data_IF_787286864093
#
_entry.id   IF_787286864093
#
_cell.length_a   1.000
_cell.length_b   1.000
_cell.length_c   1.000
_cell.angle_alpha   90.00
_cell.angle_beta   90.00
_cell.angle_gamma   90.00
#
_symmetry.space_group_name_H-M   'P 1'
#
loop_
_entity.id
_entity.type
_entity.pdbx_description
1 polymer ?
#
# COMPACT_ATOMS: atom_id res chain seq x y z
N UNK A 1 -18.37 8.56 -3.25
CA UNK A 1 -18.69 7.00 -3.20
C UNK A 1 -17.74 6.30 -2.21
N UNK A 2 -18.79 5.47 -1.82
CA UNK A 2 -18.02 5.40 -0.07
C UNK A 2 -16.93 3.88 -0.49
N UNK A 3 -17.09 3.15 -1.33
CA UNK A 3 -15.75 2.19 -1.90
C UNK A 3 -14.25 2.57 -2.03
N UNK A 4 -14.53 4.22 -3.41
CA UNK A 4 -13.93 4.74 -2.96
C UNK A 4 -12.93 5.46 -2.55
N UNK A 5 -13.69 6.17 -1.59
CA UNK A 5 -13.41 7.19 -0.33
C UNK A 5 -12.89 6.07 0.88
N UNK A 6 -13.15 5.05 0.86
CA UNK A 6 -12.57 3.80 1.32
C UNK A 6 -10.79 3.53 1.02
N UNK A 7 -10.83 3.17 0.03
CA UNK A 7 -9.61 2.75 -0.87
C UNK A 7 -9.11 4.23 -0.30
N UNK A 8 -8.87 5.54 -0.68
CA UNK A 8 -7.89 6.84 -0.35
C UNK A 8 -8.12 7.16 1.12
N UNK A 9 -9.00 6.33 1.94
CA UNK A 9 -8.75 6.64 3.49
C UNK A 9 -7.17 5.55 3.39
N UNK A 10 -7.33 4.53 3.03
CA UNK A 10 -6.17 3.61 3.30
C UNK A 10 -4.89 4.22 2.45
N UNK A 11 -5.09 4.64 1.58
CA UNK A 11 -3.85 5.47 0.82
C UNK A 11 -3.29 6.47 1.44
N UNK A 12 -3.89 7.10 2.89
CA UNK A 12 -3.59 8.34 3.32
C UNK A 12 -2.36 7.33 4.67
N UNK A 13 -2.47 6.39 4.86
CA UNK A 13 -1.86 5.49 5.82
C UNK A 13 -0.78 4.99 5.45
N UNK A 14 -0.88 4.35 4.17
CA UNK A 14 0.68 4.20 3.32
C UNK A 14 0.94 4.91 3.23
N UNK A 15 0.69 6.65 2.43
CA UNK A 15 1.79 7.43 2.41
C UNK A 15 2.18 7.86 3.52
N UNK A 16 1.13 8.29 4.87
CA UNK A 16 2.35 8.21 6.07
C UNK A 16 3.61 7.26 6.52
N UNK A 17 3.28 5.91 6.14
CA UNK A 17 4.11 4.57 6.16
C UNK A 17 5.18 5.22 5.29
N UNK A 18 5.26 5.83 3.90
CA UNK A 18 6.03 5.99 2.97
C UNK A 18 6.81 6.99 3.58
N UNK A 19 6.40 8.26 4.13
CA UNK A 19 7.23 8.89 4.84
C UNK A 19 7.82 8.75 6.01
N UNK A 20 7.66 8.36 7.08
CA UNK A 20 8.26 7.68 7.71
C UNK A 20 9.42 6.33 7.32
N UNK A 21 8.72 5.69 6.33
CA UNK A 21 10.30 5.12 5.82
C UNK A 21 11.24 5.88 5.06
N UNK A 22 11.07 6.82 4.82
CA UNK A 22 11.85 8.23 3.89
C UNK A 22 12.72 8.67 4.53
N UNK A 23 12.36 8.87 5.98
CA UNK A 23 12.71 9.47 7.20
C UNK A 23 13.97 8.34 8.03
N UNK A 24 13.60 6.88 7.69
CA UNK A 24 14.28 5.94 8.38
C UNK A 24 15.13 5.99 7.74
N UNK A 25 15.03 6.05 6.14
CA UNK A 25 16.31 5.97 5.14
C UNK A 25 17.20 6.80 5.31
N UNK A 26 17.01 8.26 5.20
CA UNK A 26 17.58 9.45 5.45
C UNK A 26 18.72 9.11 7.11
N UNK A 27 18.20 8.72 7.68
CA UNK A 27 18.99 8.00 9.02
C UNK A 27 19.82 6.82 9.02
N UNK A 28 19.55 5.53 8.43
CA UNK A 28 20.07 4.48 7.69
C UNK A 28 21.17 4.88 6.82
N UNK A 29 21.55 5.97 6.02
CA UNK A 29 22.47 6.64 4.94
C UNK A 29 23.26 7.34 5.66
N UNK A 30 22.67 7.80 7.02
CA UNK A 30 23.17 9.13 7.63
C UNK A 30 24.47 8.42 9.12
N UNK A 31 24.26 6.87 8.64
CA UNK A 31 24.63 6.01 10.03
C UNK A 31 23.46 6.29 11.73
N UNK A 32 22.64 6.86 11.09
CA UNK A 32 21.92 6.71 12.99
C UNK A 32 21.33 6.34 13.11
N UNK A 33 20.79 5.91 14.07
CA UNK A 33 19.74 4.50 15.00
C UNK A 33 18.41 4.64 14.81
N UNK A 34 17.76 3.98 14.30
CA UNK A 34 16.22 3.81 13.75
C UNK A 34 16.04 2.99 14.65
N UNK A 35 14.34 2.60 15.23
CA UNK A 35 13.74 1.58 15.97
C UNK A 35 14.01 0.37 15.54
N UNK A 36 14.33 -0.58 17.10
CA UNK A 36 15.07 -1.78 16.40
C UNK A 36 13.79 -2.45 15.63
N UNK A 37 12.54 -2.70 16.28
CA UNK A 37 11.33 -3.61 15.54
C UNK A 37 11.78 -2.64 13.81
N UNK A 38 11.57 -1.21 13.54
CA UNK A 38 11.82 -0.92 12.58
C UNK A 38 12.09 -1.52 11.28
N UNK A 39 12.81 -2.44 11.01
CA UNK A 39 13.23 -2.74 10.24
C UNK A 39 12.39 -4.08 9.34
N UNK A 40 11.99 -4.64 10.63
CA UNK A 40 11.46 -5.89 10.17
C UNK A 40 9.75 -5.44 9.69
N UNK A 41 8.94 -4.37 10.66
CA UNK A 41 7.56 -3.82 11.14
C UNK A 41 7.58 -2.98 9.82
N UNK A 42 8.64 -2.54 9.18
CA UNK A 42 7.86 -1.33 7.87
C UNK A 42 7.84 -2.50 6.47
N UNK A 43 8.70 -3.47 6.62
CA UNK A 43 8.11 -4.51 5.01
C UNK A 43 6.45 -5.52 5.64
N UNK A 44 6.73 -5.55 6.69
CA UNK A 44 5.72 -6.39 7.34
C UNK A 44 4.13 -5.42 7.02
N UNK A 45 4.21 -3.62 7.86
CA UNK A 45 2.96 -3.08 7.14
C UNK A 45 2.66 -3.18 5.55
N UNK A 46 3.63 -2.89 4.85
CA UNK A 46 3.77 -2.56 3.73
C UNK A 46 3.20 -4.11 2.57
N UNK A 47 3.03 -5.64 3.34
CA UNK A 47 3.12 -6.55 2.77
C UNK A 47 1.60 -6.93 3.35
N UNK A 48 0.89 -6.33 4.69
CA UNK A 48 0.06 -7.22 4.84
C UNK A 48 -1.07 -5.92 4.78
N UNK A 49 -0.94 -4.58 5.18
CA UNK A 49 -1.35 -3.50 5.13
C UNK A 49 -2.22 -2.94 3.64
N UNK A 50 -0.72 -2.55 2.76
CA UNK A 50 -0.67 -2.06 1.24
C UNK A 50 -1.06 -3.14 0.48
N UNK A 51 -0.36 -4.61 0.36
CA UNK A 51 -0.99 -5.59 -0.46
C UNK A 51 -1.99 -5.99 0.38
N UNK A 52 -1.97 -6.79 1.20
CA UNK A 52 -3.16 -7.81 1.47
C UNK A 52 -4.17 -7.31 2.04
N UNK A 53 -4.45 -6.18 2.69
CA UNK A 53 -5.46 -5.66 2.70
C UNK A 53 -5.91 -4.45 1.75
N UNK A 54 -5.45 -4.13 0.92
CA UNK A 54 -5.55 -2.90 0.21
C UNK A 54 -5.27 -3.58 -1.05
N UNK A 55 -4.32 -3.94 -1.91
CA UNK A 55 -4.25 -4.29 -3.23
C UNK A 55 -4.97 -5.16 -3.34
N UNK A 56 -4.92 -6.33 -2.54
CA UNK A 56 -6.01 -7.46 -2.73
C UNK A 56 -7.65 -6.98 -2.70
N UNK A 57 -8.43 -5.91 -2.12
CA UNK A 57 -9.34 -5.33 -2.35
C UNK A 57 -9.67 -4.64 -4.34
N UNK A 58 -8.46 -3.98 -4.49
CA UNK A 58 -8.25 -3.80 -5.74
C UNK A 58 -8.58 -4.98 -6.86
N UNK A 59 -7.61 -5.89 -6.74
CA UNK A 59 -6.78 -6.76 -8.14
C UNK A 59 -8.66 -7.77 -8.07
N UNK A 60 -8.74 -8.30 -6.56
CA UNK A 60 -10.06 -9.46 -6.43
C UNK A 60 -11.34 -8.76 -7.09
N UNK A 61 -11.55 -7.36 -6.49
CA UNK A 61 -12.77 -7.08 -6.91
C UNK A 61 -13.04 -5.87 -7.52
N UNK A 62 -12.23 -4.53 -6.77
CA UNK A 62 -12.44 -3.31 -8.23
C UNK A 62 -12.15 -3.53 -9.08
N UNK A 63 -10.84 -3.96 -9.32
CA UNK A 63 -10.41 -3.71 -11.08
C UNK A 63 -10.97 -4.80 -12.03
N UNK A 64 -11.57 -5.96 -11.20
CA UNK A 64 -12.94 -6.45 -12.27
C UNK A 64 -13.99 -5.68 -12.38
N UNK A 65 -14.58 -5.57 -11.71
CA UNK A 65 -15.84 -4.48 -11.74
C UNK A 65 -15.50 -3.65 -12.90
N UNK A 66 -14.14 -2.67 -12.40
CA UNK A 66 -14.00 -1.56 -13.58
C UNK A 66 -13.69 -2.18 -14.96
N UNK A 67 -13.65 -3.57 -15.49
CA UNK A 67 -13.18 -3.81 -16.58
C UNK A 67 -14.58 -4.58 -17.05
N UNK A 68 -15.24 -4.83 -16.08
CA UNK A 68 -16.87 -4.64 -16.52
C UNK A 68 -17.57 -3.70 -16.96
N UNK A 69 -17.38 -2.54 -16.21
CA UNK A 69 -17.63 -1.26 -16.49
C UNK A 69 -17.01 -0.30 -17.79
N UNK A 70 -15.51 -1.44 -18.44
CA UNK A 70 -14.95 -0.52 -19.71
C UNK A 70 -13.96 -0.06 -19.80
N UNK A 71 -13.38 -0.10 -18.25
CA UNK A 71 -11.81 0.45 -18.47
C UNK A 71 -11.39 -0.94 -18.84
N UNK A 72 -10.08 -0.85 -19.63
CA UNK A 72 -9.44 -1.72 -19.97
C UNK A 72 -8.28 -1.78 -19.57
N UNK A 73 -7.88 -3.29 -19.27
CA UNK A 73 -6.65 -4.11 -18.47
C UNK A 73 -5.73 -3.94 -19.47
N UNK A 74 -5.71 -4.52 -20.49
CA UNK A 74 -4.17 -4.41 -21.27
C UNK A 74 -4.38 -3.20 -22.32
N UNK A 75 -3.06 -2.67 -22.19
CA UNK A 75 -2.42 -1.45 -22.39
C UNK A 75 -3.63 0.13 -21.88
N UNK A 76 -4.07 -0.37 -21.11
CA UNK A 76 -4.90 0.37 -19.67
C UNK A 76 -4.58 0.78 -18.35
N UNK A 77 -4.96 1.69 -18.27
CA UNK A 77 -4.59 1.89 -16.52
C UNK A 77 -4.44 1.01 -15.60
N UNK A 78 -5.55 -0.48 -15.42
CA UNK A 78 -5.92 -0.98 -14.77
C UNK A 78 -4.61 -2.42 -14.81
N UNK A 79 -3.62 -2.57 -16.57
CA UNK A 79 -2.55 -3.13 -16.36
C UNK A 79 -1.35 -2.56 -15.38
N UNK A 80 -1.19 -1.18 -15.85
CA UNK A 80 -0.36 -0.33 -15.14
C UNK A 80 -0.23 -0.42 -13.81
N UNK A 81 -1.55 -0.51 -12.97
CA UNK A 81 -1.41 -0.90 -11.32
C UNK A 81 -1.24 -1.99 -11.49
N UNK A 82 -1.36 -2.87 -12.16
CA UNK A 82 -1.36 -4.33 -11.37
C UNK A 82 0.06 -4.88 -11.63
N UNK A 83 0.97 -3.85 -12.79
CA UNK A 83 2.52 -4.21 -12.99
C UNK A 83 2.98 -3.43 -12.03
N UNK A 84 3.06 -1.90 -11.32
CA UNK A 84 3.40 -1.71 -10.48
C UNK A 84 3.45 -2.44 -8.78
N UNK A 85 1.51 -2.85 -8.89
CA UNK A 85 1.96 -3.84 -7.80
C UNK A 85 3.02 -5.11 -7.34
N UNK A 86 2.80 -5.44 -8.42
CA UNK A 86 4.46 -6.53 -8.72
C UNK A 86 5.55 -5.90 -8.51
N UNK A 87 6.20 -5.21 -9.03
CA UNK A 87 7.25 -4.07 -9.02
C UNK A 87 7.53 -3.71 -7.16
N UNK A 88 6.00 -3.38 -6.63
CA UNK A 88 6.30 -3.38 -5.37
C UNK A 88 7.04 -4.10 -4.28
N UNK A 89 5.64 -5.83 -4.50
CA UNK A 89 5.44 -7.09 -4.21
C UNK A 89 7.63 -6.90 -3.84
N UNK A 90 8.15 -6.89 -5.36
CA UNK A 90 9.70 -7.14 -5.21
C UNK A 90 10.24 -6.32 -4.43
N UNK A 91 10.14 -5.36 -4.15
CA UNK A 91 10.64 -4.03 -3.59
C UNK A 91 10.38 -4.59 -1.57
N UNK A 92 8.94 -4.65 -1.47
CA UNK A 92 9.20 -4.95 -0.12
C UNK A 92 9.81 -6.21 -0.10
N UNK A 93 9.48 -7.51 -0.81
CA UNK A 93 10.41 -8.72 -0.62
C UNK A 93 11.85 -8.65 0.11
N UNK A 94 12.68 -7.57 -1.03
CA UNK A 94 14.00 -7.26 -0.83
C UNK A 94 14.00 -6.32 1.07
N UNK A 95 13.16 -6.13 0.79
CA UNK A 95 13.84 -4.87 2.38
C UNK A 95 13.27 -6.07 3.69
N UNK A 96 12.89 -7.10 3.48
CA UNK A 96 12.04 -8.39 4.40
C UNK A 96 13.82 -8.77 4.22
N UNK A 97 14.29 -9.25 3.24
CA UNK A 97 15.90 -10.28 3.28
C UNK A 97 16.64 -9.38 3.92
N UNK A 98 16.44 -8.27 3.76
CA UNK A 98 17.94 -7.49 4.13
C UNK A 98 17.60 -7.24 5.51
N UNK A 99 16.24 -7.34 6.38
CA UNK A 99 16.08 -7.37 7.55
C UNK A 99 15.89 -8.93 8.18
N UNK A 100 16.36 -9.69 7.80
CA UNK A 100 16.40 -11.09 8.46
C UNK A 100 17.58 -12.12 8.43
N UNK A 101 17.40 -13.19 9.35
CA UNK A 101 18.79 -13.45 9.28
C UNK A 101 19.62 -13.38 10.90
N UNK A 102 19.60 -12.14 11.29
CA UNK A 102 19.93 -11.66 12.42
C UNK A 102 21.01 -11.07 12.40
N UNK A 103 21.27 -10.49 11.37
CA UNK A 103 21.72 -8.70 10.70
C UNK A 103 21.02 -8.11 9.80
N UNK A 104 20.49 -7.07 10.21
CA UNK A 104 20.38 -5.75 9.53
C UNK A 104 21.18 -5.66 8.07
N UNK A 105 20.65 -5.72 6.70
CA UNK A 105 21.53 -4.86 5.97
C UNK A 105 21.42 -3.68 5.83
N UNK A 106 21.73 -2.71 6.07
CA UNK A 106 21.25 -1.62 6.23
C UNK A 106 21.36 -1.09 4.62
N UNK A 107 22.29 -1.02 3.57
CA UNK A 107 22.40 -0.52 2.95
C UNK A 107 21.61 -1.19 1.80
N UNK A 108 21.44 -3.02 1.60
CA UNK A 108 20.70 -3.58 1.21
C UNK A 108 18.95 -2.79 1.32
N UNK A 109 18.58 -2.72 2.60
CA UNK A 109 17.27 -2.07 2.82
C UNK A 109 17.07 -0.92 2.29
N UNK A 110 18.01 -0.17 2.43
CA UNK A 110 17.75 1.54 2.24
C UNK A 110 17.62 1.43 -0.09
N UNK A 111 18.75 0.65 -0.04
CA UNK A 111 17.91 0.33 -1.84
C UNK A 111 17.01 0.27 -2.31
N UNK A 112 16.28 -0.74 -1.50
CA UNK A 112 15.19 -1.66 -2.10
C UNK A 112 14.33 -0.21 -1.59
N UNK A 113 14.08 0.09 -0.25
CA UNK A 113 13.39 1.53 0.13
C UNK A 113 12.97 2.75 -0.84
N UNK A 114 14.19 2.94 -1.36
CA UNK A 114 13.98 4.34 -2.32
C UNK A 114 14.12 3.77 -3.73
N UNK A 115 13.89 2.40 -3.84
CA UNK A 115 13.60 1.98 -5.24
C UNK A 115 11.52 2.25 -5.29
N UNK A 116 11.41 1.80 -3.94
CA UNK A 116 9.87 1.92 -3.35
C UNK A 116 9.02 2.65 -3.01
N UNK A 117 9.44 3.91 -2.67
CA UNK A 117 9.13 5.20 -1.97
C UNK A 117 8.69 6.06 -3.44
N UNK A 118 9.05 6.32 -4.52
CA UNK A 118 8.70 7.16 -5.90
C UNK A 118 7.96 6.32 -6.23
N UNK A 119 8.20 4.95 -6.45
CA UNK A 119 6.77 4.13 -7.42
C UNK A 119 5.58 4.16 -6.56
N UNK A 120 5.12 3.90 -5.23
CA UNK A 120 4.35 3.91 -4.60
C UNK A 120 3.59 4.88 -4.45
N UNK A 121 4.03 6.39 -4.52
CA UNK A 121 3.83 7.51 -4.09
C UNK A 121 3.17 7.71 -6.15
N UNK A 122 3.81 7.50 -6.74
CA UNK A 122 3.33 7.98 -7.80
C UNK A 122 1.93 7.09 -8.68
N UNK A 123 2.35 5.35 -7.69
CA UNK A 123 0.96 4.42 -8.09
C UNK A 123 -0.20 5.28 -7.40
N UNK A 124 -0.38 5.71 -5.85
CA UNK A 124 -1.11 6.27 -5.40
C UNK A 124 -2.04 7.50 -6.30
N UNK A 125 -0.63 8.42 -6.19
CA UNK A 125 -1.59 9.68 -7.35
C UNK A 125 -1.91 8.90 -8.05
N UNK A 126 -1.90 8.00 -9.36
CA UNK A 126 -2.81 7.79 -10.20
C UNK A 126 -3.99 7.44 -10.49
N UNK A 127 -3.31 6.61 -9.14
CA UNK A 127 -5.23 6.17 -9.11
C UNK A 127 -6.27 6.98 -8.29
N UNK A 128 -5.73 7.62 -7.42
CA UNK A 128 -6.51 9.09 -6.86
C UNK A 128 -7.22 10.18 -7.93
N UNK A 129 -6.12 10.24 -8.36
CA UNK A 129 -6.44 11.21 -9.48
C UNK A 129 -6.88 10.68 -11.27
N UNK A 130 -6.74 9.93 -11.16
CA UNK A 130 -6.76 9.35 -12.82
C UNK A 130 -7.80 8.02 -12.59
N UNK A 131 -7.55 6.65 -12.04
CA UNK A 131 -8.50 5.75 -12.05
C UNK A 131 -9.62 5.44 -11.25
N UNK A 132 -9.28 6.03 -10.14
CA UNK A 132 -10.53 6.19 -9.17
C UNK A 132 -11.54 7.66 -9.88
N UNK A 133 -11.37 8.60 -10.74
CA UNK A 133 -12.08 9.71 -11.49
C UNK A 133 -12.58 8.77 -12.35
N UNK A 134 -12.38 7.76 -13.50
CA UNK A 134 -12.96 6.96 -14.17
C UNK A 134 -13.78 5.98 -13.65
N UNK A 135 -12.89 5.10 -12.80
CA UNK A 135 -14.19 4.69 -11.71
C UNK A 135 -16.00 5.09 -11.67
N UNK A 136 -15.29 6.52 -11.09
CA UNK A 136 -16.20 7.31 -10.96
C UNK A 136 -17.39 7.74 -11.65
N UNK A 137 -17.22 7.81 -12.87
CA UNK A 137 -18.03 7.85 -13.94
C UNK A 137 -18.25 6.57 -14.65
N UNK A 138 -17.83 5.39 -14.08
CA UNK A 138 -18.71 4.44 -15.08
C UNK A 138 -19.55 3.22 -13.72
N UNK A 139 -19.17 3.28 -12.74
CA UNK A 139 -19.75 3.00 -11.67
C UNK A 139 -20.83 3.37 -11.21
N UNK A 140 -22.20 2.88 -11.08
CA UNK A 140 -23.23 3.37 -10.79
C UNK A 140 -23.66 3.29 -8.83
N UNK A 141 -24.43 4.10 -8.56
CA UNK A 141 -25.10 3.67 -7.06
C UNK A 141 -24.78 2.60 -6.38
N UNK A 142 -25.47 1.50 -7.38
CA UNK A 142 -25.91 0.18 -6.65
C UNK A 142 -24.28 -0.49 -6.81
N UNK A 143 -23.28 -0.25 -7.88
CA UNK A 143 -22.14 -0.79 -7.60
C UNK A 143 -21.30 -0.17 -6.63
N UNK A 144 -21.29 0.56 -6.26
CA UNK A 144 -20.82 1.53 -5.25
C UNK A 144 -20.60 0.72 -3.95
N UNK A 145 -22.18 0.49 -3.61
CA UNK A 145 -23.22 0.09 -2.58
C UNK A 145 -22.45 -1.82 -2.20
N UNK A 146 -22.51 -1.94 -3.73
CA UNK A 146 -22.36 -3.43 -3.62
C UNK A 146 -20.37 -3.63 -3.46
N UNK A 147 -19.71 -2.91 -3.83
CA UNK A 147 -18.50 -2.82 -3.65
C UNK A 147 -18.13 -2.51 -2.11
N UNK A 148 -18.52 -1.46 -1.52
CA UNK A 148 -18.51 -1.22 -0.23
C UNK A 148 -18.30 -2.57 0.65
N UNK A 149 -20.32 -3.35 0.33
CA UNK A 149 -20.48 -4.10 0.84
C UNK A 149 -19.42 -5.57 0.79
N UNK A 150 -18.77 -5.94 -0.15
CA UNK A 150 -17.83 -6.47 -0.91
C UNK A 150 -16.36 -6.38 0.19
N UNK A 151 -16.04 -5.36 0.00
CA UNK A 151 -14.54 -4.85 0.80
C UNK A 151 -15.30 -5.22 2.26
N UNK A 152 -16.10 -4.91 2.61
CA UNK A 152 -16.34 -5.35 4.65
C UNK A 152 -16.28 -7.30 4.74
N UNK A 153 -16.95 -7.67 3.69
CA UNK A 153 -17.12 -8.94 3.61
C UNK A 153 -15.36 -9.31 3.46
N UNK A 154 -14.77 -9.01 2.74
CA UNK A 154 -12.97 -9.75 2.51
C UNK A 154 -12.29 -9.66 4.00
N UNK A 155 -12.82 -8.32 4.29
CA UNK A 155 -11.67 -8.04 6.16
C UNK A 155 -11.98 -8.73 6.69
N UNK A 156 -13.37 -9.04 6.79
CA UNK A 156 -14.20 -10.61 7.86
C UNK A 156 -13.21 -11.46 7.38
N UNK A 157 -13.57 -12.03 6.28
CA UNK A 157 -13.17 -13.03 5.89
C UNK A 157 -11.68 -13.53 6.22
N UNK A 158 -10.63 -12.84 5.58
CA UNK A 158 -9.61 -12.70 5.86
C UNK A 158 -8.52 -12.14 6.95
N UNK A 159 -9.94 -12.51 8.24
CA UNK A 159 -9.01 -11.68 9.36
C UNK A 159 -8.59 -10.30 9.72
N UNK A 160 -8.58 -9.34 8.71
CA UNK A 160 -8.36 -8.32 8.81
C UNK A 160 -8.54 -6.84 9.35
N UNK A 161 -9.77 -7.52 10.00
CA UNK A 161 -10.48 -6.21 10.91
C UNK A 161 -9.50 -5.58 12.34
N UNK A 162 -9.77 -4.32 11.83
CA UNK A 162 -8.87 -3.86 13.10
C UNK A 162 -7.44 -3.69 12.59
N UNK A 163 -6.96 -3.83 11.26
CA UNK A 163 -5.77 -3.89 10.74
C UNK A 163 -5.64 -1.91 10.68
N UNK A 164 -6.44 -1.54 10.05
CA UNK A 164 -6.64 0.32 9.93
C UNK A 164 -5.98 0.57 10.87
N UNK A 165 -6.42 0.67 12.46
CA UNK A 165 -6.45 1.09 13.62
C UNK A 165 -4.81 0.75 14.31
N UNK A 166 -4.83 -0.46 13.94
CA UNK A 166 -3.31 -1.70 14.39
C UNK A 166 -2.18 -0.55 13.78
N UNK A 167 -2.75 -0.75 12.59
CA UNK A 167 -1.01 0.08 11.38
C UNK A 167 -0.95 1.31 11.79
N UNK A 168 -2.24 2.32 11.45
CA UNK A 168 -2.23 3.68 11.96
C UNK A 168 -1.25 4.00 13.26
N UNK A 169 -1.74 3.29 14.24
CA UNK A 169 -1.25 3.55 15.54
C UNK A 169 0.68 3.12 15.28
N UNK A 170 0.86 2.29 14.76
CA UNK A 170 2.50 1.55 14.57
C UNK A 170 2.69 2.53 13.26
N UNK A 171 2.94 3.06 12.81
CA UNK A 171 2.86 4.15 12.10
C UNK A 171 3.08 5.56 13.09
N UNK A 172 2.04 5.82 13.39
CA UNK A 172 2.33 6.98 14.46
C UNK A 172 3.39 6.95 15.51
N UNK A 173 3.53 5.77 15.53
CA UNK A 173 4.47 5.88 17.10
C UNK A 173 5.72 5.55 16.28
N UNK A 174 6.77 5.23 14.81
CA UNK A 174 7.62 5.07 14.26
C UNK A 174 8.05 6.37 13.55
N UNK A 175 6.66 7.22 13.48
CA UNK A 175 6.93 8.65 13.19
C UNK A 175 7.58 9.55 14.34
N UNK A 176 6.70 9.76 15.36
CA UNK A 176 7.30 10.02 16.42
C UNK A 176 8.72 9.81 17.28
N UNK A 177 9.05 8.50 17.07
CA UNK A 177 10.30 8.07 17.20
C UNK A 177 11.34 8.37 16.14
N UNK A 178 11.71 8.53 14.91
CA UNK A 178 11.64 8.63 14.07
C UNK A 178 12.04 10.11 13.67
N UNK A 179 12.69 10.88 14.28
CA UNK A 179 12.21 12.37 13.94
C UNK A 179 13.97 13.04 13.27
#
# INVERSE_FOLDING_TARGET
MKSIDRLVAEHDIIERGLDVLEKAVGRIESDQPIPADFPQGAPDFFARFADKCHHAKEEDLFFPLLKERGIPEEGGPIGVMLHEHDVGRDCVRRMREASEGGQFDRAQFATAAKEFIPLLRQHIFKENNVLFQMAANVMSEDDDTDMDDKFTQVEQERNLIGMHERYDAEVARWDQEIK
#
